data_IF_036827464139
#
_entry.id   IF_036827464139
#
_cell.length_a   1.000
_cell.length_b   1.000
_cell.length_c   1.000
_cell.angle_alpha   90.00
_cell.angle_beta   90.00
_cell.angle_gamma   90.00
#
_symmetry.space_group_name_H-M   'P 1'
#
loop_
_entity.id
_entity.type
_entity.pdbx_description
1 polymer ?
#
# COMPACT_ATOMS: atom_id res chain seq x y z
N UNK A 1 -21.08 -13.94 9.28
CA UNK A 1 -21.34 -12.96 8.48
C UNK A 1 -20.39 -12.73 7.80
N UNK A 2 -20.86 -12.02 6.37
CA UNK A 2 -19.83 -11.14 5.59
C UNK A 2 -18.95 -10.18 6.53
N UNK A 3 -17.48 -9.87 6.30
CA UNK A 3 -16.69 -9.02 6.47
C UNK A 3 -17.15 -7.79 5.55
N UNK A 4 -16.86 -6.53 6.17
CA UNK A 4 -16.85 -5.11 5.01
C UNK A 4 -15.69 -4.80 4.72
N UNK A 5 -15.28 -4.82 3.79
CA UNK A 5 -13.87 -4.03 3.36
C UNK A 5 -14.29 -2.61 3.13
N UNK A 6 -13.37 -1.58 3.34
CA UNK A 6 -13.02 -0.63 2.50
C UNK A 6 -11.63 -0.20 1.91
N UNK A 7 -11.76 -0.35 0.38
CA UNK A 7 -10.49 -0.53 -0.72
C UNK A 7 -10.56 1.13 -1.21
N UNK A 8 -8.90 1.42 -0.95
CA UNK A 8 -9.06 2.99 -1.59
C UNK A 8 -8.29 2.66 -3.26
N UNK A 9 -8.80 3.73 -3.97
CA UNK A 9 -8.29 3.66 -5.39
C UNK A 9 -8.10 1.93 -6.11
N UNK A 10 -9.57 2.37 -6.19
CA UNK A 10 -10.15 0.58 -6.72
C UNK A 10 -10.35 0.69 -8.42
N UNK A 11 -10.17 1.81 -9.05
CA UNK A 11 -10.01 2.40 -10.33
C UNK A 11 -9.89 1.13 -11.42
N UNK A 12 -8.80 0.46 -11.18
CA UNK A 12 -8.03 -0.18 -11.62
C UNK A 12 -6.87 -0.98 -11.12
N UNK A 13 -6.06 -1.79 -11.09
CA UNK A 13 -4.82 -2.41 -11.04
C UNK A 13 -5.45 -3.48 -9.69
N UNK A 14 -4.48 -3.59 -8.74
CA UNK A 14 -4.75 -4.17 -7.73
C UNK A 14 -6.22 -4.40 -6.94
N UNK A 15 -6.48 -2.65 -6.41
CA UNK A 15 -8.12 -2.77 -5.84
C UNK A 15 -9.14 -2.78 -6.83
N UNK A 16 -9.11 -2.65 -7.79
CA UNK A 16 -9.87 -3.61 -9.01
C UNK A 16 -10.25 -4.91 -8.78
N UNK A 17 -9.14 -5.88 -9.07
CA UNK A 17 -8.91 -7.54 -9.02
C UNK A 17 -9.27 -7.68 -7.62
N UNK A 18 -8.46 -6.63 -6.36
CA UNK A 18 -9.40 -6.95 -4.75
C UNK A 18 -10.63 -6.66 -4.57
N UNK A 19 -11.68 -5.69 -5.37
CA UNK A 19 -13.02 -5.48 -5.16
C UNK A 19 -13.58 -6.31 -6.05
N UNK A 20 -13.43 -7.53 -6.58
CA UNK A 20 -13.84 -8.67 -7.51
C UNK A 20 -13.78 -9.48 -6.74
N UNK A 21 -12.45 -10.23 -5.87
CA UNK A 21 -12.66 -10.78 -5.29
C UNK A 21 -12.84 -11.34 -4.43
N UNK A 22 -13.25 -9.64 -3.59
CA UNK A 22 -13.80 -9.78 -2.02
C UNK A 22 -15.32 -10.18 -2.59
N UNK A 23 -16.18 -9.45 -3.86
CA UNK A 23 -17.42 -9.94 -4.32
C UNK A 23 -17.20 -11.24 -4.28
N UNK A 24 -16.25 -12.26 -5.27
CA UNK A 24 -16.70 -13.57 -5.45
C UNK A 24 -16.66 -14.25 -4.36
N UNK A 25 -15.92 -14.06 -2.85
CA UNK A 25 -15.92 -14.81 -1.98
C UNK A 25 -17.04 -14.15 -0.41
N UNK A 26 -18.29 -13.72 -1.30
CA UNK A 26 -19.67 -13.10 -1.06
C UNK A 26 -19.52 -12.13 0.78
N UNK A 27 -18.44 -11.02 0.60
CA UNK A 27 -18.04 -10.66 1.26
C UNK A 27 -18.35 -9.02 0.98
N UNK A 28 -18.82 -7.60 1.82
CA UNK A 28 -18.99 -6.66 1.44
C UNK A 28 -17.74 -5.92 1.16
N UNK A 29 -18.22 -4.48 -0.10
CA UNK A 29 -17.09 -4.05 -0.33
C UNK A 29 -17.68 -2.32 -0.31
N UNK A 30 -16.72 -1.44 -0.16
CA UNK A 30 -16.99 -0.18 -0.30
C UNK A 30 -15.82 -0.18 -0.88
N UNK A 31 -15.90 0.27 -2.66
CA UNK A 31 -14.95 0.78 -3.40
C UNK A 31 -14.76 2.18 -3.35
N UNK A 32 -13.44 2.20 -3.51
CA UNK A 32 -13.32 4.13 -3.35
C UNK A 32 -12.28 3.99 -5.21
N UNK A 33 -13.34 5.40 -4.82
CA UNK A 33 -11.67 6.07 -6.16
C UNK A 33 -12.25 7.91 -6.36
N UNK A 34 -11.21 8.36 -6.88
CA UNK A 34 -11.61 9.96 -7.11
C UNK A 34 -12.84 10.50 -7.41
N UNK A 35 -13.18 9.76 -8.54
CA UNK A 35 -14.49 9.56 -9.15
C UNK A 35 -15.52 8.54 -9.16
N UNK A 36 -16.04 7.84 -8.75
CA UNK A 36 -16.39 6.56 -8.31
C UNK A 36 -17.48 6.55 -9.36
N UNK A 37 -18.09 7.23 -9.49
CA UNK A 37 -19.31 7.12 -10.66
C UNK A 37 -18.63 5.95 -11.98
N UNK A 38 -17.25 6.16 -12.13
CA UNK A 38 -16.80 5.16 -12.95
C UNK A 38 -16.40 4.01 -12.74
N UNK A 39 -16.92 3.40 -11.28
CA UNK A 39 -16.64 2.00 -10.75
C UNK A 39 -17.78 0.82 -11.26
N UNK A 40 -17.65 0.55 -11.63
CA UNK A 40 -18.37 -0.92 -12.65
C UNK A 40 -18.05 -2.20 -12.17
N UNK A 41 -18.70 -3.05 -11.56
CA UNK A 41 -18.16 -4.41 -10.93
C UNK A 41 -19.30 -5.32 -11.51
N UNK A 42 -19.32 -6.56 -11.60
CA UNK A 42 -20.02 -7.87 -11.97
C UNK A 42 -20.76 -8.08 -10.57
N UNK A 43 -22.13 -8.58 -10.86
CA UNK A 43 -22.78 -9.48 -9.28
C UNK A 43 -23.05 -8.45 -8.07
N UNK A 44 -22.43 -7.49 -8.42
CA UNK A 44 -23.26 -6.04 -7.58
C UNK A 44 -24.19 -6.10 -7.29
N UNK A 45 -24.93 -5.28 -5.87
CA UNK A 45 -26.01 -4.76 -5.58
C UNK A 45 -26.08 -4.19 -4.39
N UNK A 46 -26.74 -3.30 -3.92
CA UNK A 46 -26.33 -2.52 -2.51
C UNK A 46 -26.92 -3.28 -1.51
N UNK A 47 -26.93 -4.14 -1.66
CA UNK A 47 -26.37 -5.43 -0.37
C UNK A 47 -25.08 -5.65 -0.05
N UNK A 48 -24.34 -5.83 -1.37
CA UNK A 48 -22.55 -6.51 -0.82
C UNK A 48 -21.93 -5.68 -1.65
N UNK A 49 -22.06 -3.97 -2.08
CA UNK A 49 -21.13 -3.04 -2.68
C UNK A 49 -21.75 -1.60 -2.62
N UNK A 50 -20.84 -0.81 -2.42
CA UNK A 50 -21.18 0.92 -1.90
C UNK A 50 -19.56 1.48 -2.82
N UNK A 51 -19.81 2.28 -3.71
CA UNK A 51 -19.50 3.29 -4.61
C UNK A 51 -18.93 4.27 -3.83
N UNK A 52 -18.35 5.42 -3.69
CA UNK A 52 -17.91 6.26 -2.64
C UNK A 52 -16.71 6.83 -3.66
N UNK A 53 -16.83 8.27 -3.21
CA UNK A 53 -15.94 9.03 -3.85
C UNK A 53 -14.77 9.31 -2.57
N UNK A 54 -13.30 9.20 -2.93
CA UNK A 54 -12.45 9.10 -1.70
C UNK A 54 -11.42 9.90 -2.44
N UNK A 55 -10.85 11.13 -2.18
CA UNK A 55 -9.43 11.44 -2.30
C UNK A 55 -8.45 11.33 -1.09
N UNK A 56 -7.75 10.56 -0.80
CA UNK A 56 -6.97 10.10 0.38
C UNK A 56 -6.31 11.27 0.72
N UNK A 57 -5.50 12.19 0.27
CA UNK A 57 -5.24 13.49 0.75
C UNK A 57 -6.34 14.62 1.12
N UNK A 58 -7.48 14.55 0.90
CA UNK A 58 -8.69 15.26 1.80
C UNK A 58 -9.33 14.92 3.06
N UNK A 59 -8.78 15.48 4.11
CA UNK A 59 -9.38 14.42 5.09
C UNK A 59 -11.12 14.46 5.30
N UNK A 60 -11.59 15.68 4.77
CA UNK A 60 -13.19 15.56 4.54
C UNK A 60 -13.43 14.35 3.78
N UNK A 61 -13.29 14.19 2.87
CA UNK A 61 -13.34 13.58 1.80
C UNK A 61 -13.41 11.95 2.39
N UNK A 62 -12.27 11.61 3.50
CA UNK A 62 -12.19 10.59 3.78
C UNK A 62 -13.32 10.19 4.96
N UNK A 63 -13.65 11.54 5.99
CA UNK A 63 -14.59 11.43 7.06
C UNK A 63 -16.18 11.24 5.99
N UNK A 64 -16.28 11.66 4.99
CA UNK A 64 -17.78 11.38 4.59
C UNK A 64 -17.49 10.18 3.74
N UNK A 65 -16.41 9.37 3.30
CA UNK A 65 -16.52 7.84 2.57
C UNK A 65 -16.27 7.07 4.01
N UNK A 66 -15.88 7.07 5.05
CA UNK A 66 -16.49 6.27 6.46
C UNK A 66 -17.77 6.52 6.56
N UNK A 67 -18.08 7.97 7.00
CA UNK A 67 -19.42 7.63 7.40
C UNK A 67 -20.31 7.15 6.53
N UNK A 68 -20.23 7.07 4.99
CA UNK A 68 -21.34 6.84 4.12
C UNK A 68 -21.24 4.85 4.63
N UNK A 69 -19.64 4.59 4.74
CA UNK A 69 -20.17 2.78 4.48
C UNK A 69 -20.50 2.72 6.08
N UNK A 70 -20.47 3.25 7.20
CA UNK A 70 -21.09 2.92 8.47
C UNK A 70 -22.30 3.04 8.38
N UNK A 71 -23.05 3.94 7.51
CA UNK A 71 -24.23 4.54 7.47
C UNK A 71 -24.71 3.10 6.80
N UNK A 72 -24.35 2.18 5.74
CA UNK A 72 -24.78 1.87 4.84
C UNK A 72 -24.40 -0.21 5.64
N UNK A 73 -23.41 -0.20 5.93
CA UNK A 73 -22.84 -1.68 6.77
C UNK A 73 -22.85 -1.73 7.98
N UNK A 74 -22.94 -0.79 8.75
CA UNK A 74 -22.78 -0.41 10.29
C UNK A 74 -21.45 -0.62 11.18
N UNK A 75 -20.74 -1.30 9.96
CA UNK A 75 -18.86 -1.28 10.07
C UNK A 75 -18.20 -1.44 9.28
N UNK A 76 -16.51 -1.53 9.68
CA UNK A 76 -15.57 -1.61 8.82
C UNK A 76 -14.68 -2.78 9.42
N UNK A 77 -15.02 -4.22 8.79
CA UNK A 77 -13.68 -4.96 9.09
C UNK A 77 -12.40 -4.84 8.89
N UNK A 78 -11.87 -4.49 7.40
CA UNK A 78 -11.09 -4.23 6.59
C UNK A 78 -10.87 -2.85 6.15
N UNK A 79 -9.63 -2.32 6.37
CA UNK A 79 -8.98 -1.22 5.45
C UNK A 79 -8.04 -1.50 4.66
N UNK A 80 -8.30 -1.42 3.40
CA UNK A 80 -7.00 -1.60 2.50
C UNK A 80 -6.39 0.03 1.67
N UNK A 81 -5.19 -0.11 2.06
CA UNK A 81 -4.71 1.54 1.54
C UNK A 81 -4.18 1.09 0.17
N UNK A 82 -4.61 0.87 -0.85
CA UNK A 82 -4.14 0.51 -1.71
C UNK A 82 -3.91 1.71 -2.97
N UNK A 83 -4.34 3.00 -2.68
CA UNK A 83 -4.41 3.92 -3.59
C UNK A 83 -2.81 5.01 -3.16
N UNK A 84 -2.30 4.78 -5.02
CA UNK A 84 -0.67 5.43 -4.67
C UNK A 84 -0.55 5.78 -6.06
N UNK A 85 0.67 5.72 -7.00
CA UNK A 85 0.95 5.48 -7.88
C UNK A 85 2.95 6.01 -7.80
N UNK A 86 3.37 5.72 -8.76
CA UNK A 86 4.68 5.70 -9.21
C UNK A 86 5.58 6.79 -9.62
N UNK A 87 6.42 7.42 -9.55
CA UNK A 87 7.45 8.76 -9.93
C UNK A 87 8.65 8.00 -10.59
N UNK A 88 8.94 8.27 -11.97
CA UNK A 88 9.85 7.51 -11.93
C UNK A 88 10.78 8.81 -12.91
N UNK A 89 12.35 8.52 -12.54
CA UNK A 89 12.82 9.40 -12.98
C UNK A 89 14.33 9.36 -11.65
N UNK A 90 15.57 9.71 -12.77
CA UNK A 90 17.18 9.64 -11.49
C UNK A 90 16.37 11.14 -10.81
N UNK A 91 17.24 11.27 -9.74
CA UNK A 91 16.56 12.25 -8.38
C UNK A 91 16.47 13.51 -8.95
N UNK A 92 17.51 14.30 -10.04
CA UNK A 92 17.70 15.28 -10.28
C UNK A 92 16.83 15.70 -10.93
N UNK A 93 15.90 14.84 -12.03
CA UNK A 93 15.01 15.07 -13.00
C UNK A 93 13.88 15.19 -12.63
N UNK A 94 13.49 15.07 -11.27
CA UNK A 94 12.31 15.17 -10.40
C UNK A 94 11.84 16.29 -9.98
N UNK A 95 10.87 17.47 -10.17
CA UNK A 95 11.03 18.69 -9.62
C UNK A 95 10.10 18.67 -8.20
N UNK A 96 10.43 19.76 -7.30
CA UNK A 96 9.53 19.97 -5.61
C UNK A 96 8.33 19.23 -5.91
N UNK A 97 7.67 19.64 -6.87
CA UNK A 97 6.18 19.42 -6.62
C UNK A 97 5.86 17.83 -6.85
N UNK A 98 6.63 17.44 -7.72
CA UNK A 98 6.51 16.32 -7.82
C UNK A 98 6.81 15.25 -6.54
N UNK A 99 7.98 15.34 -5.98
CA UNK A 99 8.36 14.92 -4.39
C UNK A 99 7.52 14.80 -3.29
N UNK A 100 6.85 16.27 -3.27
CA UNK A 100 5.69 16.39 -2.87
C UNK A 100 4.23 15.46 -2.84
N UNK A 101 4.11 15.47 -4.04
CA UNK A 101 2.51 15.13 -4.05
C UNK A 101 2.89 13.20 -3.60
N UNK A 102 4.00 12.91 -4.29
CA UNK A 102 4.14 11.84 -4.25
C UNK A 102 3.84 11.16 -2.69
N UNK A 103 4.97 11.86 -1.85
CA UNK A 103 4.80 12.10 -0.67
C UNK A 103 3.13 12.36 0.06
N UNK A 104 2.41 13.30 -0.25
CA UNK A 104 1.31 13.22 0.22
C UNK A 104 0.23 12.42 -0.25
N UNK A 105 0.21 11.58 -1.57
CA UNK A 105 -0.65 10.42 -2.14
C UNK A 105 -0.20 8.71 -0.92
N UNK A 106 1.15 8.43 -1.64
CA UNK A 106 2.08 7.35 -0.92
C UNK A 106 1.88 7.44 0.55
N UNK A 107 1.91 8.19 1.42
CA UNK A 107 2.34 8.18 2.47
C UNK A 107 1.19 9.24 3.72
N UNK A 108 0.98 10.58 3.20
CA UNK A 108 0.07 11.13 4.06
C UNK A 108 -1.03 10.99 4.23
N UNK A 109 -1.66 10.52 3.17
CA UNK A 109 -2.99 10.43 2.33
C UNK A 109 -3.41 8.76 2.81
N UNK A 110 -2.42 8.18 2.83
CA UNK A 110 -2.60 6.32 3.66
C UNK A 110 -2.54 6.55 5.11
N UNK A 111 -1.42 7.74 6.05
CA UNK A 111 -1.16 8.08 7.26
C UNK A 111 -3.41 8.09 7.79
N UNK A 112 -4.00 9.57 7.22
CA UNK A 112 -5.31 10.04 7.08
C UNK A 112 -6.09 8.86 7.10
N UNK A 113 -5.75 8.43 5.95
CA UNK A 113 -7.30 7.05 6.34
C UNK A 113 -6.88 6.43 7.26
N UNK A 114 -5.66 5.49 7.50
CA UNK A 114 -5.49 4.91 8.91
C UNK A 114 -5.57 5.48 9.90
N UNK A 115 -5.58 6.50 10.16
CA UNK A 115 -6.08 7.41 11.52
C UNK A 115 -7.77 7.25 11.53
N UNK A 116 -8.09 7.55 10.55
CA UNK A 116 -9.79 7.33 10.55
C UNK A 116 -10.22 5.79 10.32
N UNK A 117 -9.25 4.98 9.83
CA UNK A 117 -10.02 3.52 10.12
C UNK A 117 -9.60 3.26 12.00
N UNK A 118 -8.49 3.48 12.37
CA UNK A 118 -8.24 2.96 13.92
C UNK A 118 -9.41 3.38 14.71
N UNK A 119 -9.97 4.82 14.63
CA UNK A 119 -10.91 5.08 15.56
C UNK A 119 -11.99 4.58 14.80
N UNK A 120 -12.65 4.31 13.76
CA UNK A 120 -13.71 3.49 13.15
C UNK A 120 -13.87 1.84 14.14
N UNK A 121 -12.73 1.80 13.87
CA UNK A 121 -12.42 -0.02 14.20
C UNK A 121 -12.56 0.02 16.12
N UNK A 122 -11.66 0.81 16.52
CA UNK A 122 -11.63 1.12 17.92
C UNK A 122 -13.12 1.33 18.86
N UNK A 123 -13.68 2.66 18.55
CA UNK A 123 -14.72 3.24 18.97
C UNK A 123 -16.19 2.82 18.33
N UNK A 124 -16.56 2.84 16.90
CA UNK A 124 -17.38 2.44 16.27
C UNK A 124 -17.91 0.66 16.13
N UNK A 125 -16.75 0.01 15.82
CA UNK A 125 -17.23 -1.41 15.21
C UNK A 125 -17.90 -1.92 16.36
N UNK A 126 -19.06 -2.89 16.70
CA UNK A 126 -19.20 -3.81 17.72
C UNK A 126 -19.59 -5.30 16.74
N UNK A 127 -18.44 -5.96 17.28
CA UNK A 127 -17.56 -6.22 18.19
C UNK A 127 -16.52 -5.24 17.71
N UNK A 128 -15.71 -4.44 18.70
CA UNK A 128 -14.76 -4.01 18.53
C UNK A 128 -13.46 -4.51 18.02
N UNK A 129 -12.83 -4.38 16.74
CA UNK A 129 -11.24 -4.82 16.26
C UNK A 129 -11.85 -4.56 14.46
N UNK A 130 -10.61 -5.06 14.02
CA UNK A 130 -10.55 -4.82 12.40
C UNK A 130 -8.91 -5.29 12.15
N UNK A 131 -8.62 -5.03 10.83
CA UNK A 131 -7.42 -4.97 9.56
C UNK A 131 -7.33 -3.84 9.26
N UNK A 132 -6.22 -3.07 8.78
CA UNK A 132 -6.00 -2.34 8.31
C UNK A 132 -4.56 -2.72 7.18
N UNK A 133 -4.83 -3.17 6.21
CA UNK A 133 -3.96 -3.64 5.03
C UNK A 133 -3.00 -2.36 4.47
N UNK A 134 -1.66 -2.18 4.56
CA UNK A 134 -1.15 -1.42 3.55
C UNK A 134 -0.37 -1.60 2.59
N UNK A 135 -1.02 -1.73 1.31
CA UNK A 135 -0.18 -1.62 0.32
C UNK A 135 0.87 -1.30 0.06
N UNK A 136 2.15 -1.58 0.65
CA UNK A 136 3.88 -1.06 0.07
C UNK A 136 4.26 -1.63 -1.07
N UNK A 137 5.17 -1.97 -0.88
CA UNK A 137 5.95 -2.68 -2.43
C UNK A 137 7.30 -3.30 -1.83
N UNK A 138 8.26 -3.99 -2.87
CA UNK A 138 9.68 -4.62 -2.49
C UNK A 138 9.93 -3.50 -2.04
N UNK A 139 9.86 -2.03 -3.08
CA UNK A 139 10.68 -0.43 -2.74
C UNK A 139 10.69 0.25 -1.82
N UNK A 140 9.62 -0.64 -1.02
CA UNK A 140 9.70 -0.12 0.71
C UNK A 140 10.37 -0.97 1.29
N UNK A 141 11.37 -2.22 0.85
CA UNK A 141 12.57 -2.90 1.46
C UNK A 141 14.20 -3.01 0.65
N UNK A 142 13.54 -2.32 -0.43
CA UNK A 142 14.96 -1.86 -1.24
C UNK A 142 14.90 -0.26 -2.51
N UNK A 143 15.85 -0.14 -2.18
CA UNK A 143 16.03 0.98 -3.55
C UNK A 143 16.24 0.58 -4.20
N UNK A 144 15.31 1.17 -5.14
CA UNK A 144 15.56 0.51 -6.90
C UNK A 144 15.70 1.80 -8.37
N UNK A 145 16.38 1.75 -8.86
CA UNK A 145 17.25 2.92 -9.76
C UNK A 145 16.21 3.93 -10.54
N UNK A 146 16.28 4.84 -10.06
CA UNK A 146 14.55 5.61 -10.88
C UNK A 146 13.29 5.78 -10.09
N UNK A 147 14.14 5.27 -8.64
CA UNK A 147 12.42 5.51 -8.20
C UNK A 147 12.65 5.91 -6.27
N UNK A 148 13.80 6.28 -6.48
CA UNK A 148 14.00 6.92 -5.06
C UNK A 148 12.74 7.61 -4.61
N UNK A 149 12.19 8.47 -4.53
CA UNK A 149 10.94 9.25 -3.79
C UNK A 149 9.72 8.06 -3.71
N UNK A 150 9.65 7.63 -4.52
CA UNK A 150 8.68 6.12 -4.51
C UNK A 150 9.35 5.02 -3.47
N UNK A 151 10.17 4.74 -3.10
CA UNK A 151 11.16 3.69 -3.11
C UNK A 151 11.02 4.72 -0.79
N UNK A 152 11.11 5.86 -1.03
CA UNK A 152 11.24 6.21 0.23
C UNK A 152 9.70 6.72 0.39
N UNK A 153 8.72 6.23 -0.21
CA UNK A 153 7.51 6.74 0.45
C UNK A 153 7.06 5.42 1.01
N UNK A 154 7.26 4.32 0.19
CA UNK A 154 6.63 3.38 0.84
C UNK A 154 8.08 2.40 1.82
N UNK A 155 8.98 2.97 2.02
CA UNK A 155 10.24 2.81 3.70
C UNK A 155 9.38 3.41 4.46
N UNK A 156 8.80 4.58 4.19
CA UNK A 156 8.02 5.33 5.44
C UNK A 156 6.57 4.60 5.82
N UNK A 157 5.70 3.85 4.74
CA UNK A 157 4.86 3.13 5.28
C UNK A 157 5.26 2.27 5.62
N UNK A 158 6.31 1.44 5.64
CA UNK A 158 6.80 0.07 6.60
C UNK A 158 7.16 0.53 8.03
N UNK A 159 7.94 1.39 8.13
CA UNK A 159 8.81 2.22 9.45
C UNK A 159 7.62 2.34 10.02
N UNK A 160 6.27 3.67 9.64
CA UNK A 160 5.46 3.48 10.33
C UNK A 160 4.24 2.83 10.68
N UNK A 161 4.05 1.69 9.90
CA UNK A 161 3.52 0.46 10.28
C UNK A 161 4.12 -0.14 11.25
N UNK A 162 5.31 -0.98 11.41
CA UNK A 162 5.89 -1.35 11.94
C UNK A 162 5.55 -0.85 14.10
N UNK A 163 5.97 0.79 13.71
CA UNK A 163 6.08 1.44 15.07
C UNK A 163 4.29 1.58 15.65
N UNK A 164 3.51 1.56 14.79
CA UNK A 164 1.94 1.71 14.74
C UNK A 164 1.62 0.05 15.49
N UNK A 165 1.79 -1.02 15.13
CA UNK A 165 2.04 -2.37 15.67
C UNK A 165 1.92 -2.40 16.94
N UNK A 166 3.17 -1.74 17.65
CA UNK A 166 3.24 -1.51 18.98
C UNK A 166 2.58 -0.79 19.59
N UNK A 167 1.96 0.32 19.28
CA UNK A 167 1.13 1.38 19.94
C UNK A 167 -0.11 0.70 20.00
N UNK A 168 -0.78 -0.54 18.85
CA UNK A 168 -2.11 -0.69 19.37
C UNK A 168 -1.91 -1.51 20.60
N UNK A 169 -3.38 -1.61 21.63
CA UNK A 169 -3.82 -2.10 22.49
C UNK A 169 -4.14 -3.46 22.13
N UNK A 170 -4.02 -4.64 22.37
CA UNK A 170 -4.25 -5.95 22.00
C UNK A 170 -5.58 -6.50 22.38
N UNK A 171 -6.51 -5.18 23.40
CA UNK A 171 -7.78 -5.49 23.99
C UNK A 171 -8.67 -4.94 22.67
N UNK A 172 -7.97 -4.01 21.65
CA UNK A 172 -8.61 -3.28 20.93
C UNK A 172 -8.89 -4.25 19.41
N UNK A 173 -8.18 -5.58 19.34
CA UNK A 173 -8.09 -6.59 18.75
C UNK A 173 -8.47 -6.13 17.23
N UNK A 174 -7.20 -4.78 16.99
CA UNK A 174 -6.91 -4.59 15.52
C UNK A 174 -5.47 -5.07 14.97
N UNK A 175 -5.30 -5.38 14.16
CA UNK A 175 -4.13 -5.48 13.26
C UNK A 175 -3.72 -4.34 12.28
N UNK A 176 -2.57 -4.57 12.15
CA UNK A 176 -1.85 -3.73 10.86
C UNK A 176 -1.04 -4.74 10.57
N UNK A 177 -1.10 -4.74 8.73
CA UNK A 177 -0.07 -5.34 8.34
C UNK A 177 0.41 -4.88 6.71
N UNK A 178 1.93 -4.86 6.33
CA UNK A 178 2.40 -4.72 4.60
C UNK A 178 2.10 -5.67 3.97
N UNK A 179 1.57 -5.63 2.96
CA UNK A 179 1.25 -6.39 1.62
C UNK A 179 2.72 -5.62 1.04
N UNK A 180 3.60 -6.52 0.04
CA UNK A 180 5.14 -5.85 -0.33
C UNK A 180 5.05 -6.65 -1.38
N UNK A 181 4.44 -5.94 -2.75
CA UNK A 181 4.46 -6.91 -4.13
C UNK A 181 5.64 -6.49 -5.07
N UNK A 182 5.77 -7.31 -5.71
CA UNK A 182 6.91 -7.34 -7.01
C UNK A 182 6.08 -6.84 -8.08
N UNK A 183 6.44 -7.22 -8.73
CA UNK A 183 6.43 -6.96 -10.41
C UNK A 183 4.67 -7.84 -10.64
N UNK A 184 3.66 -7.07 -10.64
CA UNK A 184 2.45 -7.32 -11.08
C UNK A 184 2.20 -6.50 -12.79
N UNK A 185 1.54 -7.26 -13.43
CA UNK A 185 0.69 -6.88 -14.75
C UNK A 185 -0.19 -6.05 -15.00
N UNK A 186 -0.60 -4.73 -13.70
CA UNK A 186 -1.40 -4.30 -13.42
C UNK A 186 -0.60 -3.04 -14.35
N UNK A 187 -1.96 -1.50 -14.48
CA UNK A 187 -1.53 -0.64 -15.16
C UNK A 187 -0.60 0.42 -14.05
N UNK A 188 -0.05 0.52 -13.18
CA UNK A 188 1.09 0.49 -12.41
C UNK A 188 2.10 1.48 -13.54
N UNK A 189 2.71 0.16 -14.00
CA UNK A 189 3.45 0.94 -15.56
C UNK A 189 3.35 1.49 -16.33
N UNK A 190 2.01 1.57 -16.45
CA UNK A 190 1.60 2.37 -17.87
C UNK A 190 0.75 3.74 -17.21
N UNK A 191 -0.48 3.81 -16.69
CA UNK A 191 -1.37 4.66 -16.67
C UNK A 191 -1.22 5.44 -15.13
N UNK A 192 -0.75 4.48 -14.17
CA UNK A 192 -0.23 5.07 -12.56
C UNK A 192 0.68 5.62 -12.71
N UNK A 193 2.24 5.88 -13.86
CA UNK A 193 3.53 6.34 -13.82
C UNK A 193 3.20 7.60 -14.14
N UNK A 194 4.21 8.55 -12.94
CA UNK A 194 4.49 9.62 -13.53
C UNK A 194 5.89 9.70 -13.69
N UNK A 195 6.94 10.92 -14.39
CA UNK A 195 8.14 11.01 -14.66
C UNK A 195 8.44 12.42 -14.79
N UNK A 196 10.09 12.29 -14.22
CA UNK A 196 10.52 13.19 -14.10
C UNK A 196 10.32 14.81 -15.06
N UNK A 197 10.39 15.93 -14.85
CA UNK A 197 10.04 16.75 -15.73
C UNK A 197 11.24 17.39 -16.23
N UNK A 198 12.23 17.12 -15.35
CA UNK A 198 13.74 18.23 -15.28
C UNK A 198 14.13 17.66 -16.36
N UNK A 199 14.78 18.53 -17.15
CA UNK A 199 16.55 17.97 -18.16
C UNK A 199 17.26 17.62 -17.31
N UNK A 200 17.99 16.55 -17.42
CA UNK A 200 19.38 16.53 -16.86
C UNK A 200 20.47 16.15 -17.99
N UNK A 201 21.07 16.22 -18.11
CA UNK A 201 22.26 15.60 -19.17
C UNK A 201 22.99 14.71 -18.70
N UNK A 202 23.52 14.73 -17.55
CA UNK A 202 24.17 13.65 -17.05
C UNK A 202 23.27 12.56 -17.24
N UNK A 203 22.09 12.22 -17.53
CA UNK A 203 21.32 11.19 -16.97
C UNK A 203 20.72 10.63 -18.18
N UNK A 204 20.87 11.15 -19.56
CA UNK A 204 20.74 10.96 -21.09
C UNK A 204 21.26 9.62 -20.97
N UNK A 205 21.55 8.88 -20.57
CA UNK A 205 22.12 7.17 -20.40
C UNK A 205 20.77 6.53 -20.09
N UNK A 206 19.99 7.15 -19.18
CA UNK A 206 18.50 6.31 -18.24
C UNK A 206 17.10 6.67 -19.00
N UNK A 207 16.88 5.99 -19.71
CA UNK A 207 15.41 6.56 -19.96
C UNK A 207 14.37 6.02 -19.38
N UNK A 208 14.01 6.36 -18.27
CA UNK A 208 12.76 5.75 -17.23
C UNK A 208 11.11 5.60 -18.24
N UNK A 209 10.94 6.14 -19.33
CA UNK A 209 9.59 5.80 -20.06
C UNK A 209 10.15 4.96 -20.87
N UNK A 210 10.65 4.91 -21.63
CA UNK A 210 11.10 3.48 -22.45
C UNK A 210 11.42 2.30 -21.05
N UNK A 211 11.86 2.41 -20.28
CA UNK A 211 12.24 1.22 -19.50
C UNK A 211 11.29 0.82 -18.81
N UNK A 212 9.87 1.75 -18.46
CA UNK A 212 8.64 1.88 -18.00
C UNK A 212 7.71 0.64 -18.71
N UNK A 213 7.77 1.39 -20.48
CA UNK A 213 7.12 1.08 -21.55
C UNK A 213 7.68 -0.93 -22.09
N UNK A 214 8.85 -1.26 -21.52
CA UNK A 214 9.57 -2.24 -21.87
C UNK A 214 9.23 -3.71 -20.71
N UNK A 215 8.71 -2.71 -19.48
CA UNK A 215 8.24 -3.59 -18.52
C UNK A 215 6.92 -3.99 -18.75
N UNK A 216 6.16 -2.97 -19.24
CA UNK A 216 4.94 -2.78 -19.14
C UNK A 216 4.17 -4.53 -19.59
N UNK A 217 3.20 -5.31 -19.04
CA UNK A 217 3.10 -6.13 -19.23
C UNK A 217 4.01 -7.62 -19.38
N UNK A 218 4.96 -7.23 -19.28
CA UNK A 218 6.14 -8.52 -19.06
C UNK A 218 6.20 -8.93 -17.34
N UNK A 219 5.55 -8.39 -16.58
CA UNK A 219 5.66 -8.52 -15.27
C UNK A 219 5.58 -9.98 -15.19
N UNK A 220 5.84 -10.96 -14.06
CA UNK A 220 5.44 -11.96 -13.41
C UNK A 220 4.33 -12.24 -12.77
N UNK A 221 4.21 -11.14 -11.84
CA UNK A 221 2.64 -11.37 -11.30
C UNK A 221 1.36 -11.11 -12.12
N UNK A 222 0.90 -11.85 -11.84
CA UNK A 222 -0.75 -11.73 -12.43
C UNK A 222 -1.86 -11.17 -11.32
N UNK A 223 -2.12 -9.30 -11.54
CA UNK A 223 -3.08 -9.13 -10.65
C UNK A 223 -4.14 -9.91 -9.65
N UNK A 224 -4.90 -10.89 -10.51
CA UNK A 224 -6.05 -11.11 -9.80
C UNK A 224 -5.39 -12.08 -8.81
N UNK A 225 -4.46 -12.84 -9.00
CA UNK A 225 -3.62 -14.00 -8.35
C UNK A 225 -3.35 -12.94 -6.76
N UNK A 226 -2.15 -11.81 -7.46
CA UNK A 226 -2.03 -10.59 -6.16
C UNK A 226 -3.15 -10.51 -5.17
N UNK A 227 -4.21 -9.99 -5.61
CA UNK A 227 -5.60 -9.83 -5.22
C UNK A 227 -6.21 -10.73 -4.18
N UNK A 228 -6.05 -12.22 -4.41
CA UNK A 228 -6.61 -13.31 -4.11
C UNK A 228 -5.11 -13.53 -2.60
N UNK A 229 -4.16 -13.20 -3.15
CA UNK A 229 -3.11 -13.26 -2.17
C UNK A 229 -3.42 -12.35 -0.77
N UNK A 230 -3.60 -10.55 -1.05
CA UNK A 230 -4.01 -9.93 -0.38
C UNK A 230 -5.02 -10.28 0.36
N UNK A 231 -6.23 -10.76 -0.10
CA UNK A 231 -7.63 -10.99 0.53
C UNK A 231 -7.32 -12.15 1.25
N UNK A 232 -7.12 -13.33 1.14
CA UNK A 232 -6.20 -14.39 2.23
C UNK A 232 -5.49 -13.74 3.63
N UNK A 233 -4.38 -12.79 3.07
CA UNK A 233 -3.33 -12.09 4.35
C UNK A 233 -4.54 -11.59 5.00
N UNK A 234 -5.52 -10.64 4.31
CA UNK A 234 -6.86 -9.53 5.06
C UNK A 234 -7.64 -10.26 6.00
N UNK A 235 -7.55 -11.68 5.60
CA UNK A 235 -8.77 -12.38 6.05
C UNK A 235 -8.08 -13.49 7.00
N UNK A 236 -6.84 -13.93 7.23
CA UNK A 236 -6.43 -14.60 8.13
C UNK A 236 -6.33 -14.65 9.76
N UNK A 237 -6.50 -15.51 10.65
CA UNK A 237 -6.91 -14.89 12.48
C UNK A 237 -6.10 -14.50 12.47
N UNK A 238 -4.12 -14.58 12.17
CA UNK A 238 -3.09 -14.30 13.30
C UNK A 238 -2.54 -13.94 11.75
N UNK A 239 -2.60 -12.47 11.29
CA UNK A 239 -2.36 -11.78 10.15
C UNK A 239 -0.71 -11.41 10.02
N UNK A 240 0.35 -11.83 9.70
CA UNK A 240 1.63 -11.17 9.68
C UNK A 240 1.86 -9.76 9.49
N UNK A 241 2.98 -8.95 10.40
CA UNK A 241 3.18 -8.02 10.14
C UNK A 241 3.73 -7.24 8.67
N UNK A 242 3.93 -8.60 8.28
CA UNK A 242 4.64 -8.24 6.64
C UNK A 242 4.47 -9.31 5.55
N UNK A 243 4.04 -9.17 4.76
CA UNK A 243 3.89 -10.66 3.34
C UNK A 243 4.74 -9.88 1.96
N UNK A 244 5.51 -10.52 1.52
CA UNK A 244 6.24 -10.04 -0.07
C UNK A 244 5.51 -11.22 -0.46
N UNK A 245 4.99 -10.05 -2.17
CA UNK A 245 3.94 -11.14 -2.68
C UNK A 245 4.66 -10.92 -4.01
N UNK A 246 4.95 -12.00 -5.08
CA UNK A 246 5.74 -12.04 -6.04
C UNK A 246 6.79 -12.84 -5.82
N UNK A 247 7.00 -13.84 -6.87
CA UNK A 247 8.57 -14.30 -7.17
C UNK A 247 9.89 -13.69 -7.08
N UNK A 248 10.10 -12.69 -7.65
CA UNK A 248 10.62 -11.71 -7.89
C UNK A 248 10.99 -10.76 -6.55
N UNK A 249 10.23 -10.10 -6.00
CA UNK A 249 10.02 -9.81 -5.03
C UNK A 249 10.68 -10.77 -3.77
N UNK A 250 10.21 -12.32 -3.55
CA UNK A 250 10.65 -13.08 -2.96
C UNK A 250 12.37 -13.06 -2.90
N UNK A 251 12.64 -13.08 -4.30
CA UNK A 251 14.44 -13.57 -4.29
C UNK A 251 14.49 -12.10 -4.17
N UNK A 252 14.27 -11.00 -4.65
CA UNK A 252 14.81 -9.98 -4.02
C UNK A 252 14.99 -9.46 -2.43
N UNK A 253 14.10 -9.94 -1.79
CA UNK A 253 14.08 -9.99 -0.30
C UNK A 253 15.15 -10.55 0.69
N UNK A 254 15.00 -12.15 -0.07
CA UNK A 254 16.13 -12.91 0.42
C UNK A 254 17.76 -12.45 0.37
N UNK A 255 17.65 -11.54 -1.21
CA UNK A 255 19.30 -11.54 -0.67
C UNK A 255 19.25 -10.08 -0.28
N UNK A 256 18.46 -9.20 0.07
CA UNK A 256 18.59 -8.01 1.04
C UNK A 256 19.18 -8.33 2.15
N UNK A 257 17.94 -9.09 2.74
CA UNK A 257 18.53 -10.28 4.07
C UNK A 257 19.84 -10.35 4.36
N UNK A 258 19.91 -11.15 3.27
CA UNK A 258 21.52 -12.18 3.23
C UNK A 258 22.80 -10.91 2.76
N UNK A 259 22.76 -9.98 2.44
CA UNK A 259 23.57 -8.79 2.39
C UNK A 259 23.63 -7.98 3.73
N UNK A 260 22.27 -7.36 3.60
CA UNK A 260 22.23 -6.55 5.00
C UNK A 260 22.73 -7.29 6.61
N UNK A 261 22.35 -8.75 6.40
CA UNK A 261 23.01 -9.25 7.57
C UNK A 261 24.50 -9.53 7.79
N UNK A 262 25.67 -9.71 6.30
CA UNK A 262 26.58 -9.30 6.30
C UNK A 262 27.23 -7.88 6.43
N UNK A 263 26.56 -7.47 6.19
CA UNK A 263 27.65 -6.04 6.81
C UNK A 263 27.18 -5.39 7.90
N UNK A 264 25.46 -5.70 8.56
CA UNK A 264 25.79 -5.48 10.26
C UNK A 264 26.95 -6.13 11.04
N UNK A 265 27.04 -7.72 10.50
CA UNK A 265 28.36 -8.65 10.97
C UNK A 265 29.67 -8.00 10.98
N UNK A 266 29.53 -7.87 9.16
CA UNK A 266 31.11 -7.02 9.01
C UNK A 266 31.74 -5.47 10.56
N UNK A 267 30.76 -4.66 10.77
CA UNK A 267 30.95 -3.91 11.53
C UNK A 267 30.52 -4.13 13.39
N UNK A 268 30.43 -5.00 13.58
CA UNK A 268 29.98 -5.62 15.05
C UNK A 268 30.72 -4.75 15.74
N UNK A 269 31.99 -5.10 15.74
CA UNK A 269 33.00 -4.41 16.77
C UNK A 269 32.94 -3.33 16.63
N UNK A 270 32.79 -2.16 15.50
CA UNK A 270 32.80 -0.48 15.33
C UNK A 270 31.03 -0.35 16.53
N UNK A 271 30.21 -1.20 16.35
CA UNK A 271 28.85 -0.87 16.61
C UNK A 271 28.63 -0.77 18.06
N UNK A 272 29.22 -1.98 18.67
CA UNK A 272 29.66 -2.10 20.07
C UNK A 272 30.59 -1.24 20.83
N UNK A 273 31.74 -0.25 20.23
CA UNK A 273 32.16 0.36 20.96
C UNK A 273 31.59 1.60 21.03
N UNK A 274 30.80 1.75 21.03
CA UNK A 274 29.71 3.12 20.99
C UNK A 274 29.33 3.42 22.49
N UNK A 275 29.29 2.44 23.29
CA UNK A 275 28.51 2.08 24.55
C UNK A 275 29.11 3.11 25.47
N UNK A 276 28.64 4.10 26.37
CA UNK A 276 28.73 4.15 27.93
C UNK A 276 29.87 3.15 28.61
N UNK A 277 31.50 4.36 28.81
CA UNK A 277 31.66 3.34 29.56
C UNK A 277 31.05 3.00 31.11
N UNK A 278 31.10 1.47 31.45
CA UNK A 278 30.77 1.45 32.88
C UNK A 278 31.04 2.48 33.83
N UNK A 279 30.56 3.12 34.64
CA UNK A 279 31.56 4.11 35.73
C UNK A 279 31.89 3.02 37.42
#
# INVERSE_FOLDING_TARGET
MPRVFLVTGTSTGFGYELVKKIIAEGDHVVATARDSSKLSFENTSSKNFLAVDLDVTKQDSIDKAFSKALDHFKRIDVVVNNAGYGLSGPFETLEDHQLRTQMEVNFFGLLNVTRTALETMRDKNSPQGGLIQQVTSIGGQRGVPSFSIYCASKWAVEGFTEALSHEIKPEWNIHVQCVEPGGFRTDWSGRSMLFGERKQPAYDHINPKENAQKRNGTQAGDPAKGASAMYELATMKDPPLRCVIGTDAYAAMQGKLETYGKEVKKYEKLSNSTDVDEK
#
